data_IF_223896846634
#
_entry.id   IF_223896846634
#
_cell.length_a   1.000
_cell.length_b   1.000
_cell.length_c   1.000
_cell.angle_alpha   90.00
_cell.angle_beta   90.00
_cell.angle_gamma   90.00
#
_symmetry.space_group_name_H-M   'P 1'
#
loop_
_entity.id
_entity.type
_entity.pdbx_description
1 polymer ?
#
# COMPACT_ATOMS: atom_id res chain seq x y z
N UNK A 1 21.50 -10.02 54.23
CA UNK A 1 21.52 -10.05 52.86
C UNK A 1 20.80 -9.57 52.71
N UNK A 2 20.03 -9.03 51.29
CA UNK A 2 18.50 -8.82 50.67
C UNK A 2 18.02 -10.15 50.80
N UNK A 3 16.90 -10.20 51.56
CA UNK A 3 16.09 -11.31 52.11
C UNK A 3 14.66 -10.54 51.91
N UNK A 4 13.84 -10.47 50.28
CA UNK A 4 12.78 -10.31 50.10
C UNK A 4 11.38 -10.77 50.58
N UNK A 5 11.63 -12.24 51.55
CA UNK A 5 10.65 -13.02 52.26
C UNK A 5 10.48 -12.65 53.94
N UNK A 6 11.39 -11.73 54.29
CA UNK A 6 11.69 -11.17 55.54
C UNK A 6 10.22 -10.57 55.93
N UNK A 7 9.66 -10.91 57.02
CA UNK A 7 8.15 -10.31 57.57
C UNK A 7 8.10 -8.73 57.67
N UNK A 8 7.34 -8.19 57.09
CA UNK A 8 6.98 -6.68 57.03
C UNK A 8 7.95 -6.02 56.22
N UNK A 9 8.43 -6.82 55.14
CA UNK A 9 9.37 -5.92 54.49
C UNK A 9 8.90 -5.80 53.04
N UNK A 10 8.11 -4.86 52.63
CA UNK A 10 7.48 -4.53 51.11
C UNK A 10 8.73 -4.01 49.97
N UNK A 11 8.04 -3.82 48.73
CA UNK A 11 9.24 -3.48 47.75
C UNK A 11 9.18 -1.72 48.11
N UNK A 12 8.36 -1.37 48.99
CA UNK A 12 8.61 -0.03 49.34
C UNK A 12 9.61 0.16 50.56
N UNK A 13 9.67 -0.46 51.47
CA UNK A 13 10.58 -0.39 52.50
C UNK A 13 12.29 -0.81 51.63
N UNK A 14 11.82 -1.19 50.67
CA UNK A 14 13.61 -1.58 49.94
C UNK A 14 13.93 0.01 48.63
N UNK A 15 12.92 0.53 48.60
CA UNK A 15 12.66 1.22 47.75
C UNK A 15 13.04 1.12 46.04
N UNK A 16 12.13 -0.20 45.86
CA UNK A 16 12.02 -0.97 44.55
C UNK A 16 10.30 -0.42 43.82
N UNK A 17 11.01 -0.23 42.55
CA UNK A 17 9.58 -0.02 42.01
C UNK A 17 9.03 -0.84 41.66
N UNK A 18 9.29 -2.37 41.21
CA UNK A 18 8.71 -3.87 40.91
C UNK A 18 9.59 -4.51 40.62
N UNK A 19 10.71 -5.13 41.79
CA UNK A 19 11.78 -6.07 41.11
C UNK A 19 11.50 -7.35 41.15
N UNK A 20 12.17 -8.11 40.91
CA UNK A 20 11.84 -9.78 40.31
C UNK A 20 12.88 -10.47 41.43
N UNK A 21 12.17 -11.13 42.15
CA UNK A 21 13.08 -12.45 43.39
C UNK A 21 13.61 -13.09 42.30
N UNK A 22 15.22 -13.33 42.44
CA UNK A 22 15.31 -14.70 42.37
C UNK A 22 15.88 -15.38 42.95
N UNK A 23 15.49 -16.53 43.05
CA UNK A 23 15.77 -17.76 44.01
C UNK A 23 15.76 -18.80 43.45
N UNK A 24 16.57 -19.46 44.14
CA UNK A 24 17.21 -21.22 43.85
C UNK A 24 15.58 -22.03 44.31
N UNK A 25 14.61 -22.33 43.07
CA UNK A 25 14.28 -23.08 42.85
C UNK A 25 13.69 -24.01 41.60
N UNK A 26 13.51 -25.39 41.91
CA UNK A 26 13.08 -26.31 43.33
C UNK A 26 14.83 -26.58 44.12
N UNK A 27 14.43 -25.97 45.32
CA UNK A 27 15.66 -26.42 46.30
C UNK A 27 15.14 -27.01 47.20
N UNK A 28 15.28 -28.49 47.37
CA UNK A 28 14.90 -29.48 48.11
C UNK A 28 15.21 -28.91 49.74
N UNK A 29 16.10 -28.26 50.12
CA UNK A 29 16.92 -27.75 50.83
C UNK A 29 16.57 -26.06 51.18
N UNK A 30 16.05 -25.81 50.30
CA UNK A 30 15.43 -23.88 50.14
C UNK A 30 14.52 -24.02 51.70
N UNK A 31 14.28 -22.23 52.46
CA UNK A 31 13.28 -22.04 53.01
C UNK A 31 11.75 -21.98 52.38
N UNK A 32 11.92 -21.95 51.67
CA UNK A 32 10.03 -22.08 51.09
C UNK A 32 10.04 -22.49 49.39
N UNK A 33 9.00 -22.60 49.60
CA UNK A 33 8.54 -23.55 48.16
C UNK A 33 8.01 -22.22 47.17
N UNK A 34 8.15 -23.02 45.87
CA UNK A 34 7.65 -22.02 44.80
C UNK A 34 6.39 -21.23 44.86
N UNK A 35 5.46 -22.15 45.63
CA UNK A 35 4.13 -21.73 45.97
C UNK A 35 4.09 -20.80 46.93
N UNK A 36 5.00 -20.95 47.96
CA UNK A 36 5.29 -19.10 48.98
C UNK A 36 5.83 -18.42 48.18
N UNK A 37 6.82 -18.82 47.46
CA UNK A 37 7.70 -17.63 46.72
C UNK A 37 7.50 -16.73 46.18
N UNK A 38 5.94 -17.26 45.05
CA UNK A 38 5.08 -16.54 44.46
C UNK A 38 3.85 -15.85 44.97
N UNK A 39 3.17 -16.20 46.34
CA UNK A 39 2.26 -15.79 46.84
C UNK A 39 2.80 -14.93 47.78
N UNK A 40 4.27 -14.58 48.32
CA UNK A 40 4.98 -13.46 48.82
C UNK A 40 5.00 -12.45 48.20
N UNK A 41 5.67 -13.15 46.79
CA UNK A 41 6.41 -11.89 45.75
C UNK A 41 4.81 -11.04 45.54
N UNK A 42 4.07 -11.63 45.07
CA UNK A 42 2.19 -10.97 44.93
C UNK A 42 1.98 -10.13 45.85
N UNK A 43 1.79 -10.51 47.04
CA UNK A 43 1.23 -9.53 48.08
C UNK A 43 2.12 -8.34 48.93
N UNK A 44 3.76 -8.34 48.45
CA UNK A 44 3.98 -7.56 48.78
C UNK A 44 4.66 -6.52 47.36
N UNK A 45 3.94 -6.55 46.81
CA UNK A 45 4.05 -5.87 45.51
C UNK A 45 5.45 -6.16 44.48
N UNK A 46 6.17 -7.21 44.46
CA UNK A 46 7.05 -7.37 43.67
C UNK A 46 6.53 -8.22 41.81
N UNK A 47 7.93 -7.74 41.19
CA UNK A 47 7.15 -7.91 39.61
C UNK A 47 7.06 -9.12 39.37
N UNK A 48 7.52 -10.20 40.12
CA UNK A 48 7.41 -12.20 40.15
C UNK A 48 8.30 -12.61 40.79
N UNK A 49 9.01 -13.88 40.04
CA UNK A 49 10.08 -14.90 40.83
C UNK A 49 10.29 -15.59 39.11
N UNK A 50 11.98 -15.34 39.58
CA UNK A 50 12.81 -15.38 38.58
C UNK A 50 13.32 -16.97 39.34
N UNK A 51 12.59 -18.54 39.15
CA UNK A 51 13.30 -19.25 39.69
C UNK A 51 14.26 -19.89 38.54
N UNK A 52 15.46 -20.21 39.44
CA UNK A 52 16.70 -20.98 38.42
C UNK A 52 16.66 -22.25 39.27
N UNK A 53 17.26 -23.09 38.65
CA UNK A 53 18.03 -24.46 38.58
C UNK A 53 19.40 -25.01 38.24
N UNK A 54 20.20 -25.50 38.61
CA UNK A 54 21.28 -26.05 38.45
C UNK A 54 20.89 -27.68 38.53
N UNK A 55 21.44 -28.35 37.70
CA UNK A 55 21.53 -30.11 37.69
C UNK A 55 21.92 -30.90 38.82
N UNK A 56 22.98 -30.04 39.39
CA UNK A 56 24.58 -30.43 40.14
C UNK A 56 24.54 -30.43 41.70
N UNK A 57 23.56 -30.03 42.93
CA UNK A 57 23.78 -30.43 43.80
C UNK A 57 22.84 -30.51 44.56
N UNK A 58 21.34 -30.72 44.26
CA UNK A 58 20.22 -30.65 44.90
C UNK A 58 19.27 -31.89 44.42
N UNK A 59 19.26 -32.26 43.08
CA UNK A 59 18.98 -33.29 42.48
C UNK A 59 17.54 -32.84 42.31
N UNK A 60 17.05 -31.89 41.96
CA UNK A 60 15.66 -31.77 41.73
C UNK A 60 15.28 -30.51 41.31
N UNK A 61 15.74 -29.64 40.05
CA UNK A 61 15.47 -28.93 39.37
C UNK A 61 15.36 -28.65 38.02
N UNK A 62 13.75 -29.10 37.84
CA UNK A 62 13.69 -29.00 36.15
C UNK A 62 12.69 -27.72 36.11
N UNK A 63 12.51 -26.91 34.78
CA UNK A 63 11.30 -26.35 34.78
C UNK A 63 10.00 -26.66 35.22
N UNK A 64 9.82 -28.48 34.94
CA UNK A 64 8.72 -28.99 35.24
C UNK A 64 7.86 -29.19 36.49
N UNK A 65 9.07 -29.27 37.63
CA UNK A 65 8.37 -29.01 39.05
C UNK A 65 8.09 -28.13 39.38
N UNK A 66 8.28 -26.21 38.95
CA UNK A 66 7.39 -25.40 38.74
C UNK A 66 6.38 -24.93 38.14
N UNK A 67 5.87 -25.91 37.24
CA UNK A 67 5.19 -25.83 35.93
C UNK A 67 3.53 -25.67 37.50
N UNK A 68 3.47 -26.51 38.27
CA UNK A 68 2.19 -26.90 38.61
C UNK A 68 1.69 -25.45 39.92
N UNK A 69 2.83 -24.81 39.97
CA UNK A 69 2.77 -23.84 41.20
C UNK A 69 2.47 -22.52 40.45
N UNK A 70 2.94 -22.33 39.23
CA UNK A 70 2.92 -21.56 38.81
C UNK A 70 2.00 -21.40 37.99
N UNK A 71 0.98 -22.40 37.39
CA UNK A 71 0.07 -23.00 36.92
C UNK A 71 -1.33 -22.66 37.46
N UNK A 72 -1.01 -22.87 39.24
CA UNK A 72 -2.19 -22.84 40.49
C UNK A 72 -2.25 -21.26 40.75
N UNK A 73 -1.22 -20.59 40.48
CA UNK A 73 -0.80 -19.19 40.79
C UNK A 73 -1.83 -18.32 40.03
N UNK A 74 -1.35 -18.57 38.69
CA UNK A 74 -1.92 -17.56 37.79
C UNK A 74 -3.41 -18.11 37.24
N UNK A 75 -4.31 -19.40 37.27
CA UNK A 75 -5.14 -19.81 37.74
C UNK A 75 -6.14 -19.09 38.83
N UNK A 76 -5.30 -18.80 40.23
CA UNK A 76 -6.03 -18.21 40.83
C UNK A 76 -5.81 -16.56 41.16
N UNK A 77 -5.00 -16.28 39.96
CA UNK A 77 -4.79 -14.98 39.47
C UNK A 77 -5.05 -14.30 38.21
N UNK A 78 -5.91 -15.02 37.58
CA UNK A 78 -6.04 -14.58 35.96
C UNK A 78 -6.46 -13.64 35.64
N UNK A 79 -7.00 -12.60 36.49
CA UNK A 79 -7.50 -11.04 36.02
C UNK A 79 -6.15 -10.09 36.16
N UNK A 80 -5.28 -10.86 36.56
CA UNK A 80 -3.57 -9.81 36.99
C UNK A 80 -2.72 -10.89 35.41
N UNK A 81 -3.02 -11.88 35.60
CA UNK A 81 -1.60 -12.65 34.41
C UNK A 81 -2.29 -12.64 33.29
N UNK A 82 -3.55 -13.34 32.95
CA UNK A 82 -4.30 -13.56 31.70
C UNK A 82 -4.48 -11.87 31.48
N UNK A 83 -3.85 -11.13 30.65
CA UNK A 83 -4.62 -9.91 30.20
C UNK A 83 -5.08 -10.48 28.47
N UNK A 84 -6.31 -10.31 29.08
CA UNK A 84 -7.53 -10.78 27.54
C UNK A 84 -6.62 -9.50 26.68
N UNK A 85 -6.15 -10.01 26.03
CA UNK A 85 -6.02 -9.15 24.27
C UNK A 85 -7.64 -9.82 23.89
N UNK A 86 -8.34 -8.67 23.45
CA UNK A 86 -9.38 -8.56 22.70
C UNK A 86 -8.57 -8.80 21.30
N UNK A 87 -9.16 -9.84 20.84
CA UNK A 87 -8.56 -9.75 19.54
C UNK A 87 -9.01 -8.53 18.36
N UNK A 88 -8.19 -8.05 18.20
CA UNK A 88 -8.58 -6.36 17.15
C UNK A 88 -9.01 -7.21 15.79
N UNK A 89 -10.66 -6.95 15.45
CA UNK A 89 -11.23 -7.17 14.68
C UNK A 89 -10.96 -6.61 13.73
N UNK A 90 -10.16 -7.60 12.31
CA UNK A 90 -9.86 -6.49 11.43
C UNK A 90 -11.04 -6.31 10.57
N UNK A 91 -11.20 -4.83 10.45
CA UNK A 91 -11.76 -4.01 8.85
C UNK A 91 -11.01 -4.10 7.88
N UNK A 92 -11.85 -4.41 6.85
CA UNK A 92 -11.36 -3.91 5.29
C UNK A 92 -11.28 -2.50 4.86
N UNK A 93 -10.13 -1.94 4.23
CA UNK A 93 -9.79 -1.00 3.79
C UNK A 93 -11.15 -0.26 3.31
N UNK A 94 -11.45 1.12 3.84
CA UNK A 94 -12.40 1.67 2.76
C UNK A 94 -12.26 1.40 1.08
N UNK A 95 -13.22 1.82 0.68
CA UNK A 95 -13.02 1.97 -0.90
C UNK A 95 -12.21 2.81 -1.07
N UNK A 96 -11.49 2.66 -2.40
CA UNK A 96 -10.49 3.69 -3.09
C UNK A 96 -11.29 4.74 -3.27
N UNK A 97 -10.73 5.93 -3.81
CA UNK A 97 -10.67 6.62 -4.88
C UNK A 97 -10.71 6.17 -6.50
N UNK A 98 -11.58 6.79 -7.09
CA UNK A 98 -11.45 6.76 -8.38
C UNK A 98 -10.20 6.84 -8.94
N UNK A 99 -10.16 5.77 -9.84
CA UNK A 99 -8.18 5.73 -10.03
C UNK A 99 -8.05 7.00 -11.09
N UNK A 100 -7.04 8.11 -11.08
CA UNK A 100 -6.33 9.09 -11.68
C UNK A 100 -5.24 8.81 -12.90
N UNK A 101 -5.37 9.87 -13.97
CA UNK A 101 -4.27 9.41 -14.95
C UNK A 101 -4.87 9.49 -16.32
N UNK A 102 -4.26 9.18 -17.54
CA UNK A 102 -4.64 9.32 -18.88
C UNK A 102 -5.91 8.74 -19.20
N UNK A 103 -6.64 10.11 -19.46
CA UNK A 103 -8.25 9.03 -19.86
C UNK A 103 -8.34 9.21 -21.22
N UNK A 104 -7.02 9.13 -22.40
CA UNK A 104 -6.93 8.98 -23.88
C UNK A 104 -5.68 8.94 -24.35
N UNK A 105 -5.61 7.75 -25.27
CA UNK A 105 -4.18 7.23 -25.34
C UNK A 105 -3.89 6.49 -26.20
N UNK A 106 -2.91 5.89 -27.05
CA UNK A 106 -2.56 5.31 -28.20
C UNK A 106 -2.34 3.41 -27.57
N UNK A 107 -2.46 2.79 -28.33
CA UNK A 107 -2.08 1.49 -28.33
C UNK A 107 -0.35 1.17 -28.05
N UNK A 108 0.08 0.45 -27.50
CA UNK A 108 1.04 0.17 -27.35
C UNK A 108 2.27 1.35 -26.62
N UNK A 109 1.27 1.97 -25.39
CA UNK A 109 2.00 2.83 -24.72
C UNK A 109 1.65 3.10 -23.34
N UNK A 110 2.43 2.73 -22.75
CA UNK A 110 2.45 2.59 -20.94
C UNK A 110 2.38 4.45 -20.45
N UNK A 111 0.68 3.91 -19.56
CA UNK A 111 0.18 5.41 -18.77
C UNK A 111 -0.12 4.77 -17.37
N UNK A 112 0.46 6.04 -16.46
CA UNK A 112 0.81 6.24 -15.57
C UNK A 112 -0.77 6.44 -14.97
N UNK A 113 -1.34 5.52 -13.31
CA UNK A 113 -2.10 5.77 -12.99
C UNK A 113 -2.25 5.54 -11.42
N UNK A 114 -3.14 6.49 -10.51
CA UNK A 114 -2.61 6.47 -9.27
C UNK A 114 -4.32 6.18 -8.46
N UNK A 115 -4.37 5.89 -7.19
CA UNK A 115 -5.36 6.19 -6.00
C UNK A 115 -5.02 5.96 -4.92
N UNK A 116 -5.99 6.37 -3.82
CA UNK A 116 -5.74 6.12 -2.40
C UNK A 116 -6.69 5.74 -1.61
N UNK A 117 -6.79 4.99 -0.83
CA UNK A 117 -7.57 4.42 0.53
C UNK A 117 -7.11 4.63 1.98
N UNK A 118 -8.02 4.85 2.70
CA UNK A 118 -7.87 4.45 4.16
C UNK A 118 -8.40 3.44 4.77
N UNK A 119 -7.25 2.96 5.67
CA UNK A 119 -8.05 1.30 6.44
C UNK A 119 -8.04 1.83 7.66
N UNK A 120 -9.61 1.27 8.43
CA UNK A 120 -9.90 2.07 9.92
C UNK A 120 -9.24 1.38 11.13
N UNK A 121 -8.57 0.52 10.75
CA UNK A 121 -7.59 -0.05 11.61
C UNK A 121 -6.16 0.67 11.77
N UNK A 122 -5.45 1.50 10.69
CA UNK A 122 -4.64 2.03 10.22
C UNK A 122 -3.12 0.86 9.72
N UNK A 123 -3.73 -0.15 9.24
CA UNK A 123 -2.83 -0.74 7.98
C UNK A 123 -3.07 -0.08 7.14
N UNK A 124 -1.59 -1.03 6.51
CA UNK A 124 -1.13 -1.24 5.17
C UNK A 124 -2.03 -1.30 4.17
N UNK A 125 -2.16 -0.56 3.00
CA UNK A 125 -2.86 -1.18 2.15
C UNK A 125 -1.94 -1.23 0.63
N UNK A 126 -2.78 -2.61 0.03
CA UNK A 126 -1.69 -1.93 -1.43
C UNK A 126 -3.14 -2.17 -2.37
N UNK A 127 -2.78 -1.68 -3.42
CA UNK A 127 -4.06 -1.66 -4.33
C UNK A 127 -4.00 -2.25 -5.86
N UNK A 128 -5.07 -3.28 -6.06
CA UNK A 128 -5.05 -4.30 -7.17
C UNK A 128 -5.95 -3.56 -8.08
N UNK A 129 -5.64 -3.08 -9.63
CA UNK A 129 -5.55 -2.56 -10.27
C UNK A 129 -6.65 -3.06 -11.57
N UNK A 130 -7.98 -2.79 -11.92
CA UNK A 130 -8.60 -4.07 -13.24
C UNK A 130 -8.37 -3.08 -14.44
N UNK A 131 -8.04 -3.55 -15.55
CA UNK A 131 -7.79 -2.68 -16.44
C UNK A 131 -8.61 -2.89 -17.71
N UNK A 132 -9.51 -3.86 -17.47
CA UNK A 132 -10.87 -3.99 -18.37
C UNK A 132 -10.44 -4.53 -19.66
N UNK A 133 -8.96 -5.25 -19.60
CA UNK A 133 -8.74 -6.03 -20.71
C UNK A 133 -8.37 -7.44 -20.60
N UNK A 134 -8.95 -7.59 -19.22
CA UNK A 134 -8.27 -9.00 -18.89
C UNK A 134 -7.05 -9.07 -17.87
N UNK A 135 -6.65 -8.34 -17.96
CA UNK A 135 -5.66 -8.11 -16.70
C UNK A 135 -5.75 -7.24 -15.99
N UNK A 136 -4.85 -7.38 -14.81
CA UNK A 136 -4.88 -6.32 -13.58
C UNK A 136 -3.10 -6.04 -13.19
N UNK A 137 -3.14 -5.45 -12.12
CA UNK A 137 -1.65 -4.83 -11.47
C UNK A 137 -1.77 -4.44 -10.37
N UNK A 138 -0.80 -4.92 -9.03
CA UNK A 138 -1.05 -5.04 -7.56
C UNK A 138 0.29 -3.73 -7.60
N UNK A 139 0.15 -2.75 -6.79
CA UNK A 139 0.87 -2.07 -6.02
C UNK A 139 2.17 -2.82 -4.84
N UNK A 140 3.13 -1.67 -4.86
CA UNK A 140 3.19 -2.47 -2.73
C UNK A 140 2.27 -2.17 -1.75
N UNK A 141 2.56 -2.69 -0.85
CA UNK A 141 1.97 -2.25 0.67
C UNK A 141 2.72 -0.84 0.61
N UNK A 142 1.68 0.49 1.26
CA UNK A 142 1.79 1.28 1.45
C UNK A 142 1.03 2.11 3.05
N UNK A 143 1.35 3.25 3.46
CA UNK A 143 0.33 3.51 4.71
C UNK A 143 -0.57 3.52 4.01
N UNK A 144 -1.63 3.34 5.44
CA UNK A 144 -3.44 4.00 5.15
C UNK A 144 -2.90 5.46 4.79
N UNK A 145 -3.94 5.68 3.65
CA UNK A 145 -4.10 7.14 3.71
C UNK A 145 -3.08 7.56 2.32
N UNK A 146 -2.16 6.62 2.12
CA UNK A 146 -0.61 6.92 0.45
C UNK A 146 -1.64 7.05 -0.68
N UNK A 147 -0.66 7.50 -1.40
CA UNK A 147 -1.24 6.69 -2.52
C UNK A 147 -0.69 5.95 -3.12
N UNK A 148 -1.20 5.26 -4.05
CA UNK A 148 -0.39 4.10 -4.99
C UNK A 148 -0.31 4.30 -6.37
N UNK A 149 0.49 3.88 -6.92
CA UNK A 149 0.73 3.84 -8.35
C UNK A 149 1.31 2.65 -8.70
N UNK A 150 0.83 2.37 -10.41
CA UNK A 150 0.86 1.77 -11.34
C UNK A 150 1.21 2.21 -12.31
N UNK A 151 1.32 1.12 -13.66
CA UNK A 151 1.44 2.02 -15.12
C UNK A 151 0.57 0.45 -16.02
N UNK A 152 0.84 0.81 -16.82
CA UNK A 152 -0.61 0.11 -18.31
C UNK A 152 -0.23 0.40 -19.73
N UNK A 153 -0.53 -0.26 -20.33
CA UNK A 153 -0.12 -0.08 -21.75
C UNK A 153 -0.96 -1.46 -22.69
N UNK A 154 -2.40 -0.49 -23.53
CA UNK A 154 -3.09 -1.74 -23.80
C UNK A 154 -3.09 -1.72 -25.45
N UNK A 155 -2.90 -2.98 -25.64
CA UNK A 155 -2.80 -3.52 -27.04
C UNK A 155 -3.54 -3.48 -28.26
N UNK A 156 -4.92 -3.46 -27.62
CA UNK A 156 -6.24 -3.07 -28.57
C UNK A 156 -6.90 -1.40 -28.52
N UNK A 157 -7.13 -1.36 -29.83
CA UNK A 157 -8.02 0.08 -29.19
C UNK A 157 -9.37 -0.09 -28.53
N UNK A 158 -10.36 0.64 -28.10
CA UNK A 158 -11.40 0.45 -27.19
C UNK A 158 -11.45 1.43 -26.22
N UNK A 159 -12.90 1.28 -25.23
CA UNK A 159 -12.77 1.95 -24.42
C UNK A 159 -13.16 1.18 -23.04
N UNK A 160 -12.10 1.44 -21.93
CA UNK A 160 -11.78 0.49 -21.17
C UNK A 160 -12.12 1.60 -19.66
N UNK A 161 -12.81 0.70 -19.27
CA UNK A 161 -13.59 0.88 -17.49
C UNK A 161 -12.31 0.84 -15.93
N UNK A 162 -11.21 1.47 -16.15
CA UNK A 162 -10.02 1.31 -15.22
C UNK A 162 -11.00 1.43 -14.11
N UNK A 163 -10.69 0.54 -12.88
CA UNK A 163 -11.02 0.18 -11.57
C UNK A 163 -10.12 -0.37 -10.60
N UNK A 164 -10.16 0.11 -9.19
CA UNK A 164 -9.42 -0.49 -7.91
C UNK A 164 -10.15 -1.18 -7.14
N UNK A 165 -9.60 -1.36 -6.33
CA UNK A 165 -9.65 -2.19 -4.83
C UNK A 165 -8.29 -1.80 -4.16
N UNK A 166 -8.32 -2.29 -2.50
CA UNK A 166 -8.02 -2.38 -1.71
C UNK A 166 -7.41 -3.11 -1.08
N UNK A 167 -6.83 -4.28 -0.63
CA UNK A 167 -6.15 -4.94 0.28
C UNK A 167 -5.32 -4.68 1.26
N UNK A 168 -6.07 -4.98 2.74
CA UNK A 168 -4.90 -4.57 3.71
C UNK A 168 -3.67 -5.42 4.00
N UNK A 169 -2.92 -5.04 4.37
CA UNK A 169 -1.72 -5.97 5.10
C UNK A 169 -2.10 -7.41 6.12
N UNK A 170 -3.63 -7.68 6.10
CA UNK A 170 -4.00 -8.88 6.80
C UNK A 170 -5.12 -10.00 5.99
N UNK A 171 -4.88 -8.82 4.74
CA UNK A 171 -5.44 -10.11 3.78
C UNK A 171 -7.42 -9.09 3.41
N UNK A 172 -7.81 -8.64 4.19
CA UNK A 172 -9.21 -8.38 3.88
C UNK A 172 -9.21 -7.05 2.43
N UNK A 173 -10.29 -7.24 2.02
CA UNK A 173 -10.32 -6.25 0.85
C UNK A 173 -11.56 -5.71 0.61
N UNK A 174 -11.17 -4.27 -0.31
CA UNK A 174 -12.68 -3.52 -0.51
C UNK A 174 -13.05 -3.87 -1.08
N UNK A 175 -14.35 -3.36 -1.61
CA UNK A 175 -15.56 -3.20 -2.54
C UNK A 175 -14.57 -2.17 -3.57
N UNK A 176 -15.06 -2.63 -5.33
CA UNK A 176 -14.17 -1.90 -6.15
C UNK A 176 -14.71 -0.08 -6.41
N UNK A 177 -13.42 0.92 -7.06
CA UNK A 177 -13.92 1.82 -6.63
C UNK A 177 -14.81 2.62 -8.01
N UNK A 178 -15.58 3.43 -8.28
CA UNK A 178 -15.67 3.80 -9.83
C UNK A 178 -14.78 3.87 -10.67
N UNK A 179 -14.95 3.41 -11.52
CA UNK A 179 -14.31 3.14 -12.85
C UNK A 179 -14.03 4.52 -13.40
N UNK A 180 -12.84 5.03 -14.21
CA UNK A 180 -12.36 5.98 -14.80
C UNK A 180 -12.29 5.42 -16.30
N UNK A 181 -12.96 6.16 -17.02
CA UNK A 181 -13.46 6.16 -18.56
C UNK A 181 -12.12 6.49 -19.33
N UNK A 182 -11.00 5.04 -19.86
CA UNK A 182 -10.25 5.64 -20.46
C UNK A 182 -10.09 5.12 -22.37
N UNK A 183 -10.36 5.50 -23.45
CA UNK A 183 -9.84 5.47 -24.62
C UNK A 183 -8.79 5.08 -25.02
N UNK A 184 -8.91 4.27 -25.52
CA UNK A 184 -7.52 3.60 -26.39
C UNK A 184 -7.52 3.82 -28.10
N UNK A 185 -6.66 4.68 -28.66
CA UNK A 185 -6.96 4.53 -30.09
C UNK A 185 -5.72 3.50 -30.81
N UNK A 186 -5.63 3.16 -31.73
CA UNK A 186 -4.22 3.10 -33.07
C UNK A 186 -3.97 4.28 -33.47
N UNK A 187 -2.42 4.67 -33.59
CA UNK A 187 -1.95 5.42 -34.67
C UNK A 187 -1.98 4.96 -35.65
N UNK A 188 -2.94 5.43 -36.58
CA UNK A 188 -3.08 5.04 -37.98
C UNK A 188 -1.58 4.68 -38.43
N UNK A 189 -1.23 4.09 -39.49
CA UNK A 189 -0.76 3.59 -40.22
C UNK A 189 -0.52 4.29 -41.73
N UNK A 190 -0.06 5.53 -41.72
CA UNK A 190 0.08 6.50 -42.27
C UNK A 190 0.44 6.25 -43.27
N UNK A 191 0.37 5.35 -44.25
CA UNK A 191 0.87 5.18 -45.37
C UNK A 191 1.12 3.95 -46.02
N UNK A 192 0.96 2.53 -45.10
CA UNK A 192 1.03 1.30 -45.45
C UNK A 192 2.56 0.97 -45.26
N UNK A 193 3.64 1.58 -45.17
CA UNK A 193 5.09 1.23 -44.80
C UNK A 193 5.62 0.62 -43.52
N UNK A 194 6.05 0.55 -43.07
CA UNK A 194 6.97 -0.18 -41.56
C UNK A 194 7.63 1.34 -42.01
N UNK A 195 7.64 2.15 -40.93
CA UNK A 195 8.67 2.96 -40.23
C UNK A 195 9.17 2.50 -38.95
N UNK A 196 10.34 1.92 -39.51
CA UNK A 196 11.02 1.11 -38.60
C UNK A 196 11.79 2.49 -36.71
N UNK A 197 11.67 3.50 -37.48
CA UNK A 197 11.88 5.14 -37.03
C UNK A 197 10.46 5.77 -36.35
N UNK A 198 10.26 5.42 -35.38
CA UNK A 198 9.48 6.61 -35.04
C UNK A 198 9.77 7.96 -34.36
N UNK A 199 11.10 8.10 -34.08
CA UNK A 199 12.31 9.01 -33.92
C UNK A 199 12.05 10.35 -34.52
N UNK A 200 11.28 10.55 -35.82
CA UNK A 200 11.13 11.41 -36.52
C UNK A 200 9.21 11.83 -36.45
N UNK A 201 8.38 10.83 -35.77
CA UNK A 201 6.98 10.92 -35.56
C UNK A 201 6.78 12.04 -34.39
N UNK A 202 6.22 12.98 -34.27
CA UNK A 202 6.74 13.73 -32.91
C UNK A 202 4.35 13.97 -33.47
N UNK A 203 3.89 13.19 -32.37
CA UNK A 203 2.65 13.34 -32.60
C UNK A 203 2.24 13.89 -30.90
N UNK A 204 1.40 15.20 -31.63
CA UNK A 204 1.05 16.13 -30.23
C UNK A 204 -0.71 15.91 -29.95
N UNK A 205 -0.44 14.79 -29.12
CA UNK A 205 -1.86 14.97 -28.53
C UNK A 205 -2.46 16.16 -28.06
N UNK A 206 -3.17 17.17 -28.47
CA UNK A 206 -3.77 18.45 -28.45
C UNK A 206 -5.41 18.58 -28.32
N UNK A 207 -6.24 18.82 -27.20
CA UNK A 207 -7.69 19.04 -26.81
C UNK A 207 -7.63 20.26 -27.33
N UNK A 208 -7.27 20.87 -28.70
CA UNK A 208 -7.53 21.90 -29.30
C UNK A 208 -9.37 22.39 -29.12
N UNK A 209 -9.87 23.51 -28.60
CA UNK A 209 -10.91 24.07 -28.82
C UNK A 209 -10.78 25.27 -29.55
N UNK A 210 -10.87 25.36 -30.83
CA UNK A 210 -11.53 26.32 -31.81
C UNK A 210 -12.88 27.48 -30.63
N UNK A 211 -12.12 28.48 -29.42
CA UNK A 211 -13.35 29.44 -29.15
C UNK A 211 -13.55 30.62 -30.15
N UNK A 212 -12.84 30.78 -31.43
CA UNK A 212 -13.27 31.91 -31.86
C UNK A 212 -12.01 31.91 -33.60
N UNK A 213 -12.90 32.79 -34.11
CA UNK A 213 -12.72 32.41 -35.57
C UNK A 213 -11.32 33.07 -36.20
N UNK A 214 -10.66 32.98 -35.02
CA UNK A 214 -9.13 33.61 -35.29
C UNK A 214 -7.78 32.90 -34.52
N UNK A 215 -8.33 31.66 -33.96
CA UNK A 215 -7.46 30.94 -33.16
C UNK A 215 -6.85 29.96 -34.18
N UNK A 216 -5.48 30.19 -34.11
CA UNK A 216 -4.30 29.23 -35.12
C UNK A 216 -3.66 28.38 -34.25
N UNK A 217 -3.54 26.93 -34.54
CA UNK A 217 -2.46 26.03 -33.99
C UNK A 217 -1.66 26.23 -34.34
N UNK A 218 -0.49 26.70 -33.79
CA UNK A 218 0.94 27.47 -34.64
C UNK A 218 2.27 26.42 -34.25
N UNK A 219 2.24 25.41 -35.11
CA UNK A 219 3.62 24.44 -35.15
C UNK A 219 4.95 25.43 -35.36
N UNK A 220 5.55 25.54 -34.37
CA UNK A 220 6.85 26.32 -34.92
C UNK A 220 8.34 25.69 -34.66
N UNK A 221 9.12 26.03 -34.94
CA UNK A 221 10.65 25.20 -35.28
C UNK A 221 10.46 23.87 -35.91
N UNK A 222 9.86 23.93 -36.99
CA UNK A 222 9.60 22.61 -38.26
C UNK A 222 11.04 22.92 -38.80
N UNK A 223 11.21 21.70 -38.98
CA UNK A 223 12.00 21.59 -40.04
C UNK A 223 12.14 21.85 -41.72
N UNK A 224 12.71 22.24 -42.51
CA UNK A 224 12.35 22.96 -43.96
C UNK A 224 11.75 21.30 -44.64
N UNK A 225 10.62 21.94 -45.01
CA UNK A 225 9.59 20.93 -46.21
C UNK A 225 8.93 20.10 -45.22
N UNK A 226 8.66 20.48 -43.46
CA UNK A 226 8.19 19.17 -43.36
C UNK A 226 6.13 19.75 -43.77
N UNK A 227 5.51 18.47 -43.55
CA UNK A 227 4.48 18.00 -43.95
C UNK A 227 3.65 17.69 -42.87
N UNK A 228 2.98 18.67 -42.14
CA UNK A 228 1.76 18.30 -41.53
C UNK A 228 0.43 17.82 -41.69
N UNK A 229 0.50 16.13 -40.97
CA UNK A 229 -1.04 15.77 -41.47
C UNK A 229 -2.07 15.92 -40.09
N UNK A 230 -3.09 16.32 -40.56
CA UNK A 230 -4.11 16.47 -39.18
C UNK A 230 -4.56 15.61 -39.33
N UNK A 231 -5.14 14.86 -38.01
CA UNK A 231 -6.23 13.53 -38.22
C UNK A 231 -7.43 14.43 -37.68
N UNK A 232 -8.55 13.55 -37.44
CA UNK A 232 -10.05 13.41 -36.14
C UNK A 232 -8.95 12.28 -35.25
N UNK A 233 -9.51 12.32 -34.16
CA UNK A 233 -9.41 11.41 -32.90
C UNK A 233 -9.50 9.71 -33.61
N UNK A 234 -10.51 9.82 -34.25
CA UNK A 234 -10.48 8.54 -35.21
C UNK A 234 -9.66 7.80 -36.37
N UNK A 235 -8.90 8.88 -36.28
CA UNK A 235 -7.62 8.29 -37.35
C UNK A 235 -7.95 9.11 -38.76
N UNK A 236 -9.36 9.15 -38.82
CA UNK A 236 -9.42 10.11 -40.44
C UNK A 236 -8.87 11.61 -41.01
N UNK A 237 -7.62 11.16 -42.07
CA UNK A 237 -7.59 12.84 -42.47
C UNK A 237 -8.19 13.67 -42.20
N UNK A 238 -7.84 14.93 -42.23
CA UNK A 238 -8.41 16.34 -41.99
C UNK A 238 -7.96 17.36 -42.75
N UNK A 239 -6.86 17.44 -42.79
CA UNK A 239 -5.93 18.66 -43.65
C UNK A 239 -4.97 17.92 -43.84
N UNK A 240 -4.13 18.13 -44.79
CA UNK A 240 -2.05 18.71 -45.07
C UNK A 240 -1.75 19.74 -45.20
N UNK A 241 -0.32 20.12 -44.80
CA UNK A 241 -0.41 21.81 -44.73
C UNK A 241 1.23 21.38 -44.55
N UNK A 242 1.46 22.11 -45.59
CA UNK A 242 2.86 21.74 -46.31
C UNK A 242 3.79 23.29 -46.08
N UNK A 243 4.45 23.56 -44.92
CA UNK A 243 5.26 24.99 -44.94
C UNK A 243 6.66 25.12 -45.40
N UNK A 244 6.94 25.93 -45.63
CA UNK A 244 8.32 26.58 -45.93
C UNK A 244 9.03 27.38 -44.80
N UNK A 245 9.83 26.67 -43.96
CA UNK A 245 10.87 26.07 -42.94
C UNK A 245 9.84 27.42 -41.67
N UNK A 246 10.30 26.84 -40.10
CA UNK A 246 10.04 27.41 -38.76
C UNK A 246 8.62 27.67 -38.34
N UNK A 247 7.71 27.62 -39.55
CA UNK A 247 6.36 28.21 -38.86
C UNK A 247 5.10 26.79 -39.86
N UNK A 248 3.91 26.49 -39.24
CA UNK A 248 3.06 25.94 -39.91
C UNK A 248 1.75 26.66 -38.83
N UNK A 249 0.57 27.30 -39.77
CA UNK A 249 -0.53 27.25 -38.59
C UNK A 249 -1.75 26.33 -39.02
N UNK A 250 -2.81 26.30 -38.30
CA UNK A 250 -3.54 25.86 -38.44
C UNK A 250 -4.84 26.01 -38.20
N UNK A 251 -5.91 26.65 -38.48
CA UNK A 251 -6.98 27.42 -38.58
C UNK A 251 -8.41 26.07 -38.44
N UNK A 252 -8.02 25.21 -37.60
CA UNK A 252 -8.92 24.35 -37.68
C UNK A 252 -10.07 24.01 -38.51
N UNK A 253 -9.90 24.34 -39.97
CA UNK A 253 -10.34 24.06 -41.12
C UNK A 253 -10.33 22.67 -41.72
N UNK A 254 -11.08 22.07 -42.49
CA UNK A 254 -10.52 20.75 -43.31
C UNK A 254 -10.02 21.04 -45.09
N UNK A 255 -9.53 20.45 -45.64
CA UNK A 255 -9.14 21.12 -46.97
C UNK A 255 -10.28 21.37 -47.41
N UNK A 256 -11.35 21.18 -47.44
CA UNK A 256 -12.64 21.80 -47.75
C UNK A 256 -13.12 23.42 -47.23
N UNK A 257 -12.00 23.85 -46.49
CA UNK A 257 -11.81 24.96 -45.41
C UNK A 257 -13.23 25.55 -44.67
N UNK A 258 -14.16 23.87 -44.46
CA UNK A 258 -14.90 24.01 -43.35
C UNK A 258 -14.81 23.92 -42.09
N UNK A 259 -14.85 24.90 -41.13
CA UNK A 259 -14.36 24.43 -39.80
C UNK A 259 -14.72 22.62 -39.48
N UNK A 260 -13.94 21.67 -38.50
CA UNK A 260 -14.26 20.70 -37.84
C UNK A 260 -14.55 20.40 -36.88
#
# INVERSE_FOLDING_TARGET
GYDPFMTGRTTAYWLLDKPTIVGESPAKTGQYTVSEMVNNCFINGYGGIMPWSYSANDGAGTWDECKSELKSFRDAHSSIVDYSSTPVVNNPPNIPAQPTGTATGNTDTSYSYYTSATDPDGDQVKYTFDWDDGTTSETALVNSGETGSTSHSWTAEGTYQVKVKATDSKGTTSSWSNALTVLITTIPNLDGNSYNNLDSLEVYPNPFVLTNNSDEVNFIKLPSNSILRIYTLSGKLVRILTGTGNKISWNGNNESKKPI
#
